data_IF_647444255705
#
_entry.id   IF_647444255705
#
_cell.length_a   1.000
_cell.length_b   1.000
_cell.length_c   1.000
_cell.angle_alpha   90.00
_cell.angle_beta   90.00
_cell.angle_gamma   90.00
#
_symmetry.space_group_name_H-M   'P 1'
#
loop_
_entity.id
_entity.type
_entity.pdbx_description
1 polymer ?
#
# COMPACT_ATOMS: atom_id res chain seq x y z
N UNK A 1 19.36 26.70 -4.29
CA UNK A 1 18.50 25.72 -5.37
C UNK A 1 18.60 24.63 -4.32
N UNK A 2 17.41 24.12 -3.61
CA UNK A 2 17.32 23.31 -2.70
C UNK A 2 16.62 21.96 -3.84
N UNK A 3 17.12 21.41 -4.17
CA UNK A 3 16.78 19.94 -5.02
C UNK A 3 15.62 18.72 -4.22
N UNK A 4 14.38 19.68 -3.90
CA UNK A 4 13.27 18.53 -3.56
C UNK A 4 12.85 17.59 -4.35
N UNK A 5 13.76 16.40 -4.84
CA UNK A 5 13.17 15.31 -4.76
C UNK A 5 12.32 14.76 -4.82
N UNK A 6 10.76 15.60 -4.72
CA UNK A 6 9.53 14.90 -4.06
C UNK A 6 8.90 13.91 -4.52
N UNK A 7 8.85 12.92 -4.57
CA UNK A 7 7.89 11.47 -4.87
C UNK A 7 6.79 11.98 -4.20
N UNK A 8 6.09 13.07 -4.72
CA UNK A 8 4.49 13.42 -4.06
C UNK A 8 3.79 12.67 -4.93
N UNK A 9 2.92 12.17 -3.68
CA UNK A 9 2.23 11.24 -4.69
C UNK A 9 2.27 9.41 -5.02
N UNK A 10 2.28 8.78 -4.01
CA UNK A 10 1.90 7.27 -4.40
C UNK A 10 0.66 7.29 -4.83
N UNK A 11 0.77 6.76 -6.39
CA UNK A 11 -0.93 6.28 -6.96
C UNK A 11 -2.20 5.41 -6.43
N UNK A 12 -2.05 5.08 -5.31
CA UNK A 12 -2.49 4.58 -4.02
C UNK A 12 -3.73 5.83 -3.86
N UNK A 13 -4.74 4.99 -3.84
CA UNK A 13 -6.41 5.94 -2.77
C UNK A 13 -6.19 6.84 -1.87
N UNK A 14 -4.50 7.66 -1.72
CA UNK A 14 -5.17 8.61 -0.93
C UNK A 14 -6.01 9.66 -0.89
N UNK A 15 -6.34 10.01 -2.44
CA UNK A 15 -7.41 10.88 -2.59
C UNK A 15 -8.77 10.29 -2.17
N UNK A 16 -9.41 8.88 -2.41
CA UNK A 16 -10.73 8.90 -1.90
C UNK A 16 -11.10 8.79 -0.52
N UNK A 17 -12.10 9.83 -0.38
CA UNK A 17 -12.73 10.20 0.63
C UNK A 17 -13.06 9.32 1.64
N UNK A 18 -12.82 9.11 2.83
CA UNK A 18 -13.54 8.20 3.34
C UNK A 18 -12.42 6.85 3.51
N UNK A 19 -11.60 6.25 2.39
CA UNK A 19 -11.11 5.09 1.97
C UNK A 19 -10.31 4.75 3.83
N UNK A 20 -9.64 3.90 3.84
CA UNK A 20 -8.60 3.67 5.27
C UNK A 20 -7.59 4.14 4.94
N UNK A 21 -7.14 4.17 3.92
CA UNK A 21 -5.96 4.48 3.26
C UNK A 21 -5.81 6.37 3.30
N UNK A 22 -7.07 6.87 3.02
CA UNK A 22 -7.04 8.21 3.14
C UNK A 22 -6.73 8.48 4.73
N UNK A 23 -7.63 7.95 5.55
CA UNK A 23 -7.67 8.38 7.24
C UNK A 23 -6.31 8.13 7.44
N UNK A 24 -5.45 7.08 7.07
CA UNK A 24 -3.93 6.62 7.88
C UNK A 24 -3.29 7.63 7.08
N UNK A 25 -3.53 7.98 5.98
CA UNK A 25 -2.63 8.95 5.33
C UNK A 25 -2.68 10.77 6.39
N UNK A 26 -3.57 10.66 6.72
CA UNK A 26 -4.03 11.95 7.65
C UNK A 26 -3.43 11.76 9.04
N UNK A 27 -3.34 10.67 9.98
CA UNK A 27 -2.63 10.66 10.61
C UNK A 27 -1.31 10.59 10.15
N UNK A 28 -0.69 9.89 9.51
CA UNK A 28 1.12 10.08 9.43
C UNK A 28 1.36 11.83 9.00
N UNK A 29 0.29 11.98 7.88
CA UNK A 29 0.53 13.95 7.92
C UNK A 29 0.66 14.60 9.05
N UNK A 30 0.00 14.35 9.43
CA UNK A 30 -0.42 14.77 10.95
C UNK A 30 0.65 14.73 11.90
N UNK A 31 1.46 13.64 11.49
CA UNK A 31 2.87 13.62 12.83
C UNK A 31 4.43 13.69 11.47
N UNK A 32 4.09 13.77 10.18
CA UNK A 32 5.18 13.56 9.85
C UNK A 32 5.47 14.76 8.84
N UNK A 33 4.28 15.36 8.88
CA UNK A 33 4.11 16.84 7.84
C UNK A 33 4.45 16.21 6.24
N UNK A 34 4.34 15.26 6.08
CA UNK A 34 4.43 15.00 4.38
C UNK A 34 3.21 13.80 4.58
N UNK A 35 2.47 13.31 2.77
CA UNK A 35 1.85 12.01 2.90
C UNK A 35 2.87 10.86 3.43
N UNK A 36 2.17 9.58 2.85
CA UNK A 36 2.36 8.76 2.95
C UNK A 36 2.89 8.11 1.54
N UNK A 37 4.08 7.55 1.30
CA UNK A 37 4.77 7.31 -0.02
C UNK A 37 4.51 5.59 -0.01
N UNK A 38 5.18 5.00 -1.00
CA UNK A 38 4.95 3.48 -1.31
C UNK A 38 6.01 2.94 0.05
N UNK A 39 6.82 3.31 -0.10
CA UNK A 39 7.79 2.45 1.27
C UNK A 39 6.94 2.63 3.05
N UNK A 40 6.56 3.77 2.86
CA UNK A 40 5.73 3.84 4.26
C UNK A 40 4.34 3.85 4.53
N UNK A 41 3.96 3.37 3.23
CA UNK A 41 2.91 2.57 2.88
C UNK A 41 2.90 0.70 3.11
N UNK A 42 3.63 0.07 2.43
CA UNK A 42 4.22 -1.02 2.69
C UNK A 42 4.52 -1.41 4.16
N UNK A 43 5.10 -0.20 4.95
CA UNK A 43 5.48 -1.04 6.09
C UNK A 43 4.30 -0.72 6.88
N UNK A 44 3.46 0.67 6.76
CA UNK A 44 2.26 0.55 7.32
C UNK A 44 1.14 -0.95 7.50
N UNK A 45 0.93 -1.22 5.91
CA UNK A 45 1.06 -2.64 5.14
C UNK A 45 1.05 -4.02 6.56
N UNK A 46 2.41 -3.86 6.09
CA UNK A 46 2.71 -5.24 6.99
C UNK A 46 2.52 -5.31 8.46
N UNK A 47 2.75 -3.82 9.30
CA UNK A 47 2.13 -3.80 10.58
C UNK A 47 0.72 -4.02 11.21
N UNK A 48 -0.36 -3.68 10.07
CA UNK A 48 -1.46 -4.23 9.75
C UNK A 48 -1.32 -5.45 10.21
N UNK A 49 -1.13 -6.52 9.04
CA UNK A 49 -1.21 -7.84 9.27
C UNK A 49 -0.12 -8.50 10.38
N UNK A 50 0.49 -8.03 10.67
CA UNK A 50 1.42 -8.65 11.97
C UNK A 50 0.11 -8.45 13.48
N UNK A 51 -0.01 -6.89 13.25
CA UNK A 51 -1.13 -6.70 14.18
C UNK A 51 -2.51 -7.73 14.53
N UNK A 52 -3.31 -7.98 13.00
CA UNK A 52 -3.95 -9.13 12.87
C UNK A 52 -3.71 -10.26 13.40
N UNK A 53 -2.56 -10.30 13.08
CA UNK A 53 -2.09 -11.61 13.45
C UNK A 53 -2.00 -12.23 14.54
N UNK A 54 -1.34 -11.08 15.69
CA UNK A 54 -1.08 -11.13 16.92
C UNK A 54 -2.49 -10.91 17.56
N UNK A 55 -3.57 -10.29 17.45
CA UNK A 55 -5.07 -10.16 18.03
C UNK A 55 -5.46 -11.76 17.92
N UNK A 56 -5.11 -12.27 16.59
CA UNK A 56 -5.77 -13.86 16.45
C UNK A 56 -5.41 -14.69 17.08
N UNK A 57 -3.69 -14.52 17.05
CA UNK A 57 -2.78 -15.79 18.33
C UNK A 57 -3.55 -15.32 19.68
N UNK A 58 -3.93 -14.63 19.92
CA UNK A 58 -4.26 -14.23 21.18
C UNK A 58 -3.03 -14.54 22.34
N UNK A 59 -1.86 -14.34 22.27
CA UNK A 59 -0.22 -14.54 22.68
C UNK A 59 0.65 -13.75 21.66
N UNK A 60 2.14 -13.39 22.72
CA UNK A 60 2.99 -12.88 22.32
C UNK A 60 3.87 -13.74 21.75
N UNK A 61 3.62 -15.31 22.62
CA UNK A 61 5.04 -16.14 21.17
C UNK A 61 4.81 -16.13 20.25
N UNK A 62 6.04 -16.20 19.33
CA UNK A 62 6.69 -16.31 18.02
C UNK A 62 5.57 -17.48 17.80
N UNK A 63 5.94 -18.97 18.50
CA UNK A 63 5.44 -19.70 17.29
C UNK A 63 3.57 -19.63 17.43
N UNK A 64 2.90 -19.26 17.92
CA UNK A 64 1.42 -18.46 17.84
C UNK A 64 1.31 -17.43 16.69
N UNK A 65 2.10 -16.63 16.71
CA UNK A 65 1.95 -15.38 16.28
C UNK A 65 2.40 -15.79 14.81
N UNK A 66 3.71 -16.76 14.38
CA UNK A 66 3.83 -17.42 13.38
C UNK A 66 2.55 -18.54 12.75
N UNK A 67 1.94 -19.14 13.46
CA UNK A 67 0.62 -19.89 12.79
C UNK A 67 -0.20 -19.07 12.27
N UNK A 68 -0.43 -17.56 13.24
CA UNK A 68 -1.77 -16.65 12.89
C UNK A 68 -1.50 -16.30 11.69
N UNK A 69 0.16 -16.08 11.13
CA UNK A 69 0.45 -15.16 9.63
C UNK A 69 -0.01 -16.07 8.80
N UNK A 70 1.08 -17.42 8.99
CA UNK A 70 0.21 -18.60 7.99
C UNK A 70 -0.87 -19.18 7.61
N UNK A 71 -2.08 -18.92 8.68
CA UNK A 71 -3.33 -18.75 8.31
C UNK A 71 -3.88 -17.17 8.19
N UNK A 72 -3.30 -16.31 7.34
CA UNK A 72 -3.77 -14.98 7.28
C UNK A 72 -4.60 -15.20 5.95
N UNK A 73 -5.64 -14.97 5.92
CA UNK A 73 -6.39 -14.58 4.58
C UNK A 73 -7.23 -13.21 4.90
N UNK A 74 -6.95 -12.06 4.50
CA UNK A 74 -7.44 -10.93 4.39
C UNK A 74 -7.63 -10.57 3.09
N UNK A 75 -8.96 -9.98 2.84
CA UNK A 75 -9.67 -9.38 1.94
C UNK A 75 -9.35 -7.96 1.39
N UNK A 76 -9.27 -7.31 0.35
CA UNK A 76 -8.68 -6.20 -0.25
C UNK A 76 -9.51 -4.74 0.46
N UNK A 77 -10.24 -5.19 0.99
CA UNK A 77 -11.43 -4.24 1.51
C UNK A 77 -10.70 -3.75 3.10
N UNK A 78 -9.77 -4.61 3.41
CA UNK A 78 -9.17 -4.33 4.96
C UNK A 78 -8.12 -4.00 4.54
N UNK A 79 -7.34 -3.65 3.37
CA UNK A 79 -6.16 -3.40 3.00
C UNK A 79 -5.80 -1.86 2.73
N UNK A 80 -4.93 -1.37 3.14
CA UNK A 80 -4.25 0.02 2.99
C UNK A 80 -3.50 -0.13 1.50
N UNK A 81 -3.03 -1.59 1.13
CA UNK A 81 -2.61 -0.90 -0.81
C UNK A 81 -3.22 -1.63 -1.29
N UNK A 82 -3.22 -1.45 -2.36
CA UNK A 82 -3.99 -1.99 -3.70
C UNK A 82 -3.36 -3.82 -4.08
N UNK A 83 -3.97 -4.46 -3.03
CA UNK A 83 -3.77 -5.71 -2.68
C UNK A 83 -4.52 -6.41 -3.56
N UNK A 84 -4.66 -7.64 -4.07
CA UNK A 84 -6.13 -8.57 -4.08
C UNK A 84 -6.43 -9.23 -3.03
N UNK A 85 -5.69 -8.87 -1.72
CA UNK A 85 -5.61 -9.64 -0.27
C UNK A 85 -4.13 -9.97 -0.21
N UNK A 86 -4.44 -10.80 1.18
CA UNK A 86 -3.06 -11.11 2.04
C UNK A 86 -3.25 -12.37 1.76
N UNK A 87 -2.66 -13.44 1.57
CA UNK A 87 -2.49 -15.07 1.64
C UNK A 87 -0.84 -15.43 1.11
N UNK A 88 -0.84 -16.08 2.76
CA UNK A 88 0.68 -16.74 2.17
C UNK A 88 0.76 -17.72 1.89
N UNK A 89 1.35 -18.29 0.96
CA UNK A 89 1.20 -19.64 0.84
C UNK A 89 3.09 -20.51 1.70
N UNK A 90 2.94 -21.82 1.39
CA UNK A 90 3.85 -22.27 2.09
C UNK A 90 5.40 -22.04 2.38
N UNK A 91 6.04 -21.28 1.61
CA UNK A 91 7.45 -20.41 1.73
C UNK A 91 6.93 -18.76 2.01
N UNK A 92 5.98 -18.66 2.55
CA UNK A 92 5.58 -17.23 3.28
C UNK A 92 5.30 -15.87 2.75
N UNK A 93 5.45 -16.45 1.01
CA UNK A 93 5.17 -15.22 0.03
C UNK A 93 3.58 -14.84 0.17
N UNK A 94 3.10 -13.89 -0.29
CA UNK A 94 1.87 -12.78 -0.28
C UNK A 94 1.47 -13.54 -1.83
N UNK A 95 0.38 -14.36 -1.84
CA UNK A 95 0.42 -14.75 -3.44
C UNK A 95 -0.75 -13.81 -3.72
N UNK A 96 -1.22 -13.02 -3.28
CA UNK A 96 -2.72 -11.89 -3.46
C UNK A 96 -2.42 -10.93 -3.73
N UNK A 97 -0.72 -10.77 -3.65
CA UNK A 97 0.07 -9.20 -3.77
C UNK A 97 0.16 -8.53 -5.14
N UNK A 98 -0.06 -7.48 -5.38
CA UNK A 98 -0.45 -6.81 -7.09
C UNK A 98 0.95 -5.86 -7.27
N UNK A 99 0.93 -5.89 -8.27
CA UNK A 99 1.79 -4.71 -8.82
C UNK A 99 1.22 -3.89 -9.84
N UNK A 100 1.38 -2.40 -9.62
CA UNK A 100 1.28 -1.00 -10.54
C UNK A 100 2.10 -0.95 -11.32
N UNK A 101 1.71 -0.28 -12.72
CA UNK A 101 2.30 0.76 -13.62
C UNK A 101 2.06 2.42 -12.64
N UNK A 102 3.10 2.63 -12.67
CA UNK A 102 2.99 3.98 -12.49
C UNK A 102 3.72 5.10 -13.68
N UNK A 103 3.15 5.99 -13.97
CA UNK A 103 3.47 7.35 -14.91
C UNK A 103 3.74 8.55 -14.31
N UNK A 104 4.74 8.98 -14.13
CA UNK A 104 4.79 10.36 -14.10
C UNK A 104 4.36 11.45 -15.02
N UNK A 105 2.94 11.97 -14.91
CA UNK A 105 3.06 12.83 -15.67
C UNK A 105 2.31 14.58 -14.89
N UNK A 106 3.17 15.37 -15.55
CA UNK A 106 3.10 16.63 -15.07
C UNK A 106 3.88 16.69 -13.61
N UNK A 107 3.46 17.25 -12.41
CA UNK A 107 4.03 16.57 -11.20
C UNK A 107 3.60 15.94 -10.54
N UNK A 108 2.98 15.09 -11.21
CA UNK A 108 2.12 14.01 -10.24
C UNK A 108 2.13 12.23 -10.59
N UNK A 109 2.09 10.97 -10.37
CA UNK A 109 2.54 9.98 -10.25
C UNK A 109 0.87 9.34 -10.44
N UNK A 110 0.78 8.96 -11.62
CA UNK A 110 -0.67 8.44 -11.70
C UNK A 110 -0.53 6.83 -12.34
N UNK A 111 -1.24 6.06 -11.76
CA UNK A 111 -1.51 4.46 -11.74
C UNK A 111 -1.87 4.77 -13.44
N UNK A 112 -1.30 3.71 -14.20
CA UNK A 112 -1.24 3.81 -15.88
C UNK A 112 -1.49 1.90 -16.20
N UNK A 113 -1.54 1.15 -15.27
CA UNK A 113 -1.54 -0.58 -15.23
C UNK A 113 -1.75 -0.98 -14.18
N UNK A 114 -2.87 -1.75 -13.62
CA UNK A 114 -4.03 -2.55 -14.55
C UNK A 114 -4.84 -1.47 -14.84
N UNK A 115 -5.74 -1.62 -16.20
CA UNK A 115 -6.56 -0.87 -16.36
C UNK A 115 -7.63 -1.26 -15.50
N UNK A 116 -8.42 -1.74 -14.44
CA UNK A 116 -9.62 -2.18 -13.86
C UNK A 116 -8.67 -1.01 -12.77
N UNK A 117 -7.55 -0.64 -12.24
CA UNK A 117 -6.76 0.35 -11.23
C UNK A 117 -6.51 1.68 -11.90
N UNK A 118 -6.17 1.43 -13.38
CA UNK A 118 -5.62 2.86 -13.50
C UNK A 118 -6.28 4.37 -13.28
N UNK A 119 -5.69 5.48 -12.66
CA UNK A 119 -6.06 6.36 -12.77
C UNK A 119 -6.17 7.68 -13.97
N UNK A 120 -4.85 7.16 -14.92
CA UNK A 120 -4.97 8.04 -16.00
C UNK A 120 -4.57 6.96 -16.84
N UNK A 121 -4.78 7.10 -18.39
CA UNK A 121 -3.99 7.12 -19.77
C UNK A 121 -2.56 6.74 -19.46
N UNK A 122 -2.11 5.68 -20.10
CA UNK A 122 -0.71 5.81 -20.58
C UNK A 122 -0.12 6.72 -21.16
N UNK A 123 0.61 7.21 -21.62
CA UNK A 123 0.87 8.32 -22.77
C UNK A 123 2.10 7.94 -23.10
N UNK A 124 2.01 7.65 -24.48
CA UNK A 124 3.02 7.18 -25.25
C UNK A 124 3.39 8.09 -26.87
N UNK A 125 4.15 8.43 -27.07
CA UNK A 125 5.70 8.81 -26.21
C UNK A 125 5.73 9.63 -25.04
N UNK A 126 7.11 9.26 -24.18
CA UNK A 126 6.64 9.49 -22.91
C UNK A 126 7.32 11.20 -23.30
N UNK A 127 6.38 12.68 -22.67
CA UNK A 127 6.49 13.65 -23.22
C UNK A 127 7.55 14.19 -22.36
N UNK A 128 8.21 13.62 -21.34
CA UNK A 128 8.91 14.27 -20.31
C UNK A 128 8.06 15.33 -18.97
N UNK A 129 8.71 15.84 -18.18
CA UNK A 129 8.25 17.16 -17.49
C UNK A 129 8.08 17.99 -17.96
#
# INVERSE_FOLDING_TARGET
>A
MTFSCWIRRSAWDIGKPGSVTAKINELFKAKTGYDLDDTSGRNMQAMFVLGDAINRAGSGKSDAIQAALKATELKPEQLMMGYKGVKFDETGQNTLAATYLIQLQGDQYVAVWPAKSATAKLQVPYKGW
#
